data_IF_847580231340
#
_entry.id   IF_847580231340
#
_cell.length_a   1.000
_cell.length_b   1.000
_cell.length_c   1.000
_cell.angle_alpha   90.00
_cell.angle_beta   90.00
_cell.angle_gamma   90.00
#
_symmetry.space_group_name_H-M   'P 1'
#
loop_
_entity.id
_entity.type
_entity.pdbx_description
1 polymer ?
#
# COMPACT_ATOMS: atom_id res chain seq x y z
N UNK A 1 -28.86 20.75 18.55
CA UNK A 1 -27.23 20.05 18.53
C UNK A 1 -26.69 19.44 17.51
N UNK A 2 -26.15 19.46 16.04
CA UNK A 2 -25.74 18.47 15.34
C UNK A 2 -24.65 17.16 15.24
N UNK A 3 -24.81 16.42 15.74
CA UNK A 3 -24.71 14.70 16.13
C UNK A 3 -23.63 15.46 15.36
N UNK A 4 -23.13 15.51 13.86
CA UNK A 4 -22.32 15.62 12.65
C UNK A 4 -20.74 16.31 13.56
N UNK A 5 -20.96 17.17 14.24
CA UNK A 5 -20.13 17.86 14.92
C UNK A 5 -19.16 17.43 15.67
N UNK A 6 -19.02 15.87 16.37
CA UNK A 6 -18.73 15.42 17.32
C UNK A 6 -17.45 14.67 16.32
N UNK A 7 -17.99 14.44 15.41
CA UNK A 7 -17.35 13.28 14.71
C UNK A 7 -16.41 13.88 13.50
N UNK A 8 -14.46 13.67 13.10
CA UNK A 8 -13.94 13.95 12.60
C UNK A 8 -12.96 12.97 12.17
N UNK A 9 -13.08 12.90 10.46
CA UNK A 9 -11.74 12.24 9.75
C UNK A 9 -11.06 12.90 9.24
N UNK A 10 -10.30 13.71 9.36
CA UNK A 10 -9.13 14.40 8.48
C UNK A 10 -7.95 13.89 7.58
N UNK A 11 -8.33 12.94 6.75
CA UNK A 11 -7.74 12.28 5.80
C UNK A 11 -7.98 12.25 4.24
N UNK A 12 -7.86 13.37 3.65
CA UNK A 12 -9.03 13.43 2.20
C UNK A 12 -8.30 12.24 0.82
N UNK A 13 -6.53 11.64 1.57
CA UNK A 13 -6.02 11.32 0.68
C UNK A 13 -6.89 9.40 0.72
N UNK A 14 -6.77 9.53 2.35
CA UNK A 14 -7.11 7.86 2.71
C UNK A 14 -8.81 7.43 2.23
N UNK A 15 -9.43 8.60 2.50
CA UNK A 15 -10.69 8.49 2.15
C UNK A 15 -10.99 8.43 0.49
N UNK A 16 -10.11 8.94 0.18
CA UNK A 16 -10.24 9.16 -1.90
C UNK A 16 -9.81 7.66 -2.19
N UNK A 17 -8.74 7.23 -1.75
CA UNK A 17 -8.37 5.69 -2.04
C UNK A 17 -9.43 4.97 -1.86
N UNK A 18 -9.81 4.54 -0.48
CA UNK A 18 -10.82 3.86 -0.19
C UNK A 18 -12.21 4.25 -1.19
N UNK A 19 -12.86 4.98 -1.14
CA UNK A 19 -14.11 5.08 -2.30
C UNK A 19 -13.88 4.72 -3.71
N UNK A 20 -12.30 4.93 -4.11
CA UNK A 20 -11.73 4.63 -5.50
C UNK A 20 -11.71 3.38 -5.60
N UNK A 21 -10.85 3.07 -4.72
CA UNK A 21 -10.77 1.11 -4.58
C UNK A 21 -12.57 0.81 -4.16
N UNK A 22 -13.26 1.10 -3.55
CA UNK A 22 -14.70 0.67 -3.62
C UNK A 22 -14.91 0.82 -4.48
N UNK A 23 -15.52 1.54 -5.52
CA UNK A 23 -15.96 1.80 -6.79
C UNK A 23 -15.29 0.60 -7.64
N UNK A 24 -13.86 0.47 -7.73
CA UNK A 24 -13.31 -0.47 -8.38
C UNK A 24 -13.68 -2.06 -8.25
N UNK A 25 -13.96 -2.09 -6.43
CA UNK A 25 -14.50 -3.62 -6.25
C UNK A 25 -15.56 -3.73 -6.89
N UNK A 26 -17.24 -2.38 -6.58
CA UNK A 26 -18.39 -2.38 -7.69
C UNK A 26 -18.19 -2.95 -9.26
N UNK A 27 -17.21 -2.32 -9.85
CA UNK A 27 -16.86 -2.29 -11.07
C UNK A 27 -16.69 -4.14 -11.61
N UNK A 28 -15.75 -4.76 -10.52
CA UNK A 28 -15.20 -5.59 -10.91
C UNK A 28 -16.45 -6.62 -10.97
N UNK A 29 -17.34 -6.38 -10.00
CA UNK A 29 -18.48 -7.24 -9.83
C UNK A 29 -19.87 -7.40 -11.29
N UNK A 30 -19.55 -5.79 -11.26
CA UNK A 30 -20.58 -6.15 -12.25
C UNK A 30 -19.71 -6.24 -13.85
N UNK A 31 -18.65 -5.94 -13.94
CA UNK A 31 -17.95 -6.73 -14.81
C UNK A 31 -17.72 -8.35 -14.96
N UNK A 32 -18.14 -9.00 -14.03
CA UNK A 32 -17.76 -10.78 -14.02
C UNK A 32 -16.16 -10.74 -13.50
N UNK A 33 -15.06 -9.78 -13.25
CA UNK A 33 -13.87 -9.68 -12.90
C UNK A 33 -12.99 -9.48 -13.94
N UNK A 34 -13.78 -8.70 -15.40
CA UNK A 34 -12.99 -8.32 -16.61
C UNK A 34 -12.08 -6.90 -16.19
N UNK A 35 -12.79 -6.20 -15.40
CA UNK A 35 -12.22 -4.80 -15.15
C UNK A 35 -10.46 -5.13 -14.20
N UNK A 36 -10.93 -6.06 -13.70
CA UNK A 36 -9.55 -6.45 -12.39
C UNK A 36 -8.51 -7.10 -13.58
N UNK A 37 -8.93 -7.82 -14.47
CA UNK A 37 -8.30 -8.29 -15.52
C UNK A 37 -7.66 -7.82 -16.37
N UNK A 38 -8.50 -6.13 -16.75
CA UNK A 38 -7.82 -5.26 -18.03
C UNK A 38 -7.21 -4.67 -17.18
N UNK A 39 -7.16 -4.18 -16.26
CA UNK A 39 -6.95 -2.66 -15.73
C UNK A 39 -6.28 -2.51 -14.00
N UNK A 40 -6.83 -3.58 -13.55
CA UNK A 40 -6.82 -3.22 -12.09
C UNK A 40 -6.04 -4.46 -11.21
N UNK A 41 -4.87 -5.19 -12.35
CA UNK A 41 -3.65 -6.40 -12.11
C UNK A 41 -2.85 -6.16 -12.66
N UNK A 42 -1.72 -6.09 -11.63
CA UNK A 42 -0.31 -6.21 -12.34
C UNK A 42 0.01 -7.14 -12.71
N UNK A 43 0.51 -7.57 -13.73
CA UNK A 43 1.24 -9.16 -14.51
C UNK A 43 2.29 -8.77 -15.63
N UNK A 44 2.68 -10.01 -16.12
CA UNK A 44 3.98 -9.50 -17.24
C UNK A 44 3.07 -9.73 -18.32
N UNK A 45 3.33 -8.53 -19.30
CA UNK A 45 2.92 -8.46 -20.36
C UNK A 45 3.77 -7.97 -21.44
N UNK A 46 3.26 -7.67 -22.39
CA UNK A 46 4.34 -6.74 -23.40
C UNK A 46 4.41 -5.39 -22.93
N UNK A 47 5.35 -4.94 -23.07
CA UNK A 47 5.84 -2.90 -22.39
C UNK A 47 5.62 -2.80 -24.09
N UNK A 48 5.04 -3.04 -25.38
CA UNK A 48 4.28 -2.38 -26.08
C UNK A 48 2.79 -2.24 -25.61
N UNK A 49 2.48 -2.84 -25.06
CA UNK A 49 1.24 -2.82 -24.76
C UNK A 49 1.04 -1.36 -23.22
N UNK A 50 0.03 -0.01 -23.83
CA UNK A 50 -0.01 0.71 -22.80
C UNK A 50 -0.65 0.56 -21.47
N UNK A 51 -1.82 -0.44 -21.89
CA UNK A 51 -2.19 -1.00 -20.09
C UNK A 51 -0.98 -1.50 -19.34
N UNK A 52 -0.05 -1.78 -19.40
CA UNK A 52 1.27 -1.85 -18.60
C UNK A 52 1.60 -1.22 -18.05
N UNK A 53 1.46 0.01 -18.49
CA UNK A 53 2.06 1.07 -17.31
C UNK A 53 1.03 1.60 -16.66
N UNK A 54 -0.03 1.79 -17.21
CA UNK A 54 -1.34 1.95 -16.29
C UNK A 54 -1.61 0.94 -14.79
N UNK A 55 -1.36 -0.57 -15.25
CA UNK A 55 -1.14 -1.57 -14.48
C UNK A 55 -0.69 -1.71 -13.13
N UNK A 56 0.92 -0.87 -13.49
CA UNK A 56 1.77 -0.57 -12.50
C UNK A 56 1.74 0.51 -11.30
N UNK A 57 0.20 0.71 -11.74
CA UNK A 57 -0.19 1.62 -10.36
C UNK A 57 -1.79 1.31 -9.77
N UNK A 58 -2.30 1.17 -11.37
CA UNK A 58 -3.78 0.83 -10.69
C UNK A 58 -4.40 -0.85 -10.15
N UNK A 59 -3.10 -1.72 -9.93
CA UNK A 59 -3.33 -2.90 -9.58
C UNK A 59 -3.93 -2.81 -7.58
N UNK A 60 -3.26 -1.67 -7.23
CA UNK A 60 -3.23 -1.31 -5.72
C UNK A 60 -4.92 -0.92 -5.79
N UNK A 61 -5.75 -0.38 -6.60
CA UNK A 61 -7.13 -0.46 -6.39
C UNK A 61 -7.97 -1.24 -6.15
N UNK A 62 -7.34 -2.65 -7.09
CA UNK A 62 -7.98 -3.85 -7.59
C UNK A 62 -8.15 -4.87 -6.43
N UNK A 63 -9.12 -5.31 -6.06
CA UNK A 63 -9.42 -6.27 -5.50
C UNK A 63 -10.18 -7.93 -5.54
N UNK A 64 -9.49 -8.97 -5.37
CA UNK A 64 -10.41 -10.27 -5.81
C UNK A 64 -11.99 -10.64 -5.21
N UNK A 65 -12.51 -9.82 -3.62
CA UNK A 65 -12.90 -10.21 -3.17
C UNK A 65 -13.80 -9.08 -1.57
N UNK A 66 -14.66 -9.33 -1.07
CA UNK A 66 -15.23 -8.39 -0.27
C UNK A 66 -13.89 -8.40 1.17
N UNK A 67 -13.38 -9.73 1.57
CA UNK A 67 -12.38 -9.87 2.28
C UNK A 67 -11.14 -9.39 2.22
N UNK A 68 -10.46 -9.53 1.12
CA UNK A 68 -9.47 -8.79 1.07
C UNK A 68 -9.76 -7.17 0.69
N UNK A 69 -10.65 -6.64 -0.14
CA UNK A 69 -10.82 -5.10 0.29
C UNK A 69 -10.53 -5.29 1.63
N UNK A 70 -11.39 -5.70 2.47
CA UNK A 70 -11.80 -5.20 4.23
C UNK A 70 -10.94 -5.22 5.04
N UNK A 71 -10.13 -6.45 5.24
CA UNK A 71 -8.63 -6.48 5.72
C UNK A 71 -7.58 -6.01 5.00
N UNK A 72 -7.33 -4.72 3.41
CA UNK A 72 -6.98 -4.15 3.15
C UNK A 72 -6.70 -2.35 4.13
N UNK A 73 -8.43 -2.32 3.82
CA UNK A 73 -8.57 -1.50 4.14
C UNK A 73 -9.24 -0.69 5.72
N UNK A 74 -8.83 -1.93 7.02
CA UNK A 74 -9.14 -2.05 8.00
C UNK A 74 -7.89 -0.97 8.23
N UNK A 75 -6.55 -1.57 8.31
CA UNK A 75 -5.04 -1.39 7.98
C UNK A 75 -5.28 0.08 7.82
N UNK A 76 -5.34 0.37 6.97
CA UNK A 76 -5.53 1.83 5.46
C UNK A 76 -6.53 2.94 6.74
N UNK A 77 -7.55 2.52 6.77
CA UNK A 77 -8.60 3.81 7.75
C UNK A 77 -7.80 3.71 8.98
N UNK A 78 -7.15 2.72 9.64
CA UNK A 78 -6.81 3.44 10.93
C UNK A 78 -5.14 3.54 11.00
N UNK A 79 -4.21 3.18 9.97
CA UNK A 79 -2.87 4.14 10.39
C UNK A 79 -2.71 5.14 9.39
N UNK A 80 -3.81 5.42 8.35
CA UNK A 80 -3.35 5.86 7.05
C UNK A 80 -3.67 7.38 7.78
N UNK A 81 -4.73 7.59 8.66
CA UNK A 81 -4.76 9.50 8.48
C UNK A 81 -3.62 9.63 9.78
N UNK A 82 -2.97 9.10 10.76
CA UNK A 82 -2.02 9.40 11.72
C UNK A 82 -0.59 9.66 9.88
N UNK A 83 -0.66 8.71 9.38
CA UNK A 83 0.73 8.93 8.56
C UNK A 83 0.42 10.42 7.64
N UNK A 84 -1.05 10.30 7.35
CA UNK A 84 -1.42 11.76 6.16
C UNK A 84 -0.87 13.11 6.81
N UNK A 85 -1.71 12.80 8.23
CA UNK A 85 -0.96 13.82 9.17
C UNK A 85 0.44 14.28 9.63
N UNK A 86 1.00 13.40 9.68
CA UNK A 86 2.14 12.91 9.90
C UNK A 86 3.34 13.94 8.44
N UNK A 87 3.14 13.10 7.53
CA UNK A 87 3.50 13.32 6.20
C UNK A 87 3.31 14.59 5.61
N UNK A 88 2.15 14.86 5.71
CA UNK A 88 0.97 15.58 4.77
C UNK A 88 0.28 14.98 3.60
N UNK A 89 -0.50 15.47 2.85
CA UNK A 89 -1.48 14.47 1.61
C UNK A 89 -0.53 14.17 0.50
N UNK A 90 0.10 15.74 -0.40
CA UNK A 90 1.24 14.91 -1.27
C UNK A 90 1.87 14.16 -1.09
N UNK A 91 2.59 14.34 0.05
CA UNK A 91 4.24 13.25 0.44
C UNK A 91 3.25 12.09 0.60
N UNK A 92 2.36 11.80 1.27
CA UNK A 92 1.80 10.59 1.47
C UNK A 92 1.02 10.00 0.14
N UNK A 93 1.36 10.83 -0.90
CA UNK A 93 -0.04 10.34 -1.91
C UNK A 93 1.53 9.91 -3.18
N UNK A 94 2.71 10.40 -2.94
CA UNK A 94 3.94 10.48 -3.74
C UNK A 94 4.20 8.88 -3.47
N UNK A 95 4.46 9.13 -2.10
CA UNK A 95 4.88 7.29 -1.14
C UNK A 95 3.85 6.60 -1.85
N UNK A 96 2.09 6.29 -1.91
CA UNK A 96 1.45 5.43 -2.53
C UNK A 96 1.90 4.89 -3.97
N UNK A 97 2.18 6.03 -4.57
CA UNK A 97 2.98 6.04 -6.35
C UNK A 97 3.83 5.60 -6.26
N UNK A 98 5.04 5.69 -5.85
CA UNK A 98 6.39 5.01 -5.75
C UNK A 98 6.40 3.40 -5.05
N UNK A 99 5.38 3.37 -4.23
CA UNK A 99 5.15 1.82 -3.56
C UNK A 99 4.50 1.01 -4.92
N UNK A 100 3.32 1.76 -5.22
CA UNK A 100 2.84 0.97 -6.32
C UNK A 100 3.84 0.61 -8.01
N UNK A 101 4.34 1.57 -8.21
CA UNK A 101 4.99 1.97 -9.03
C UNK A 101 6.34 0.72 -9.14
N UNK A 102 7.01 0.57 -8.10
CA UNK A 102 8.07 -0.06 -7.61
C UNK A 102 7.79 -1.72 -7.13
N UNK A 103 6.25 -2.01 -6.68
CA UNK A 103 5.61 -3.01 -7.08
C UNK A 103 5.35 -3.61 -8.27
N UNK A 104 4.71 -2.89 -9.10
CA UNK A 104 4.28 -2.74 -9.88
C UNK A 104 5.44 -3.79 -11.36
N UNK A 105 6.20 -3.11 -11.26
CA UNK A 105 7.60 -2.99 -12.13
C UNK A 105 8.63 -4.29 -11.41
N UNK A 106 8.72 -4.39 -10.60
CA UNK A 106 9.49 -5.45 -10.07
C UNK A 106 8.68 -7.11 -9.98
N UNK A 107 7.46 -7.12 -10.04
CA UNK A 107 6.25 -8.14 -10.36
C UNK A 107 6.24 -8.34 -11.69
N UNK A 108 6.14 -7.39 -12.48
CA UNK A 108 6.11 -7.74 -13.91
C UNK A 108 7.38 -8.06 -14.87
N UNK A 109 8.90 -7.57 -13.57
CA UNK A 109 10.27 -8.37 -14.17
C UNK A 109 10.11 -10.03 -13.23
N UNK A 110 9.89 -9.76 -12.32
CA UNK A 110 10.03 -10.86 -11.18
C UNK A 110 8.97 -12.20 -10.95
N UNK A 111 7.78 -11.45 -11.23
CA UNK A 111 7.00 -12.23 -10.47
C UNK A 111 6.48 -13.03 -11.74
N UNK A 112 5.76 -14.46 -10.81
CA UNK A 112 5.27 -15.34 -11.57
C UNK A 112 3.65 -15.18 -11.44
N UNK A 113 3.07 -14.49 -11.07
CA UNK A 113 1.95 -14.59 -10.20
C UNK A 113 1.23 -13.34 -10.99
N UNK A 114 -0.14 -13.02 -10.96
CA UNK A 114 -0.85 -11.65 -11.17
C UNK A 114 -1.17 -11.28 -9.85
N UNK A 115 -0.78 -10.20 -9.63
CA UNK A 115 -1.18 -9.31 -8.02
C UNK A 115 -1.98 -8.14 -9.11
N UNK A 116 -2.74 -8.00 -7.56
CA UNK A 116 -3.88 -6.83 -6.93
C UNK A 116 -3.98 -7.20 -5.81
N UNK A 117 -4.37 -5.75 -5.62
CA UNK A 117 -4.65 -5.13 -3.80
C UNK A 117 -3.80 -3.96 -3.23
N UNK A 118 -4.13 -3.37 -2.35
CA UNK A 118 -3.58 -2.61 -1.65
C UNK A 118 -2.50 -2.99 -0.54
N UNK A 119 -2.22 -4.59 0.06
CA UNK A 119 -1.35 -4.81 0.87
C UNK A 119 -0.21 -4.20 0.32
N UNK A 120 0.65 -4.22 -0.56
CA UNK A 120 1.57 -3.35 -0.67
C UNK A 120 1.74 -2.18 0.24
N UNK A 121 0.97 -1.27 -0.02
CA UNK A 121 0.47 0.10 0.72
C UNK A 121 0.35 -0.36 2.06
N UNK A 122 -0.29 -1.10 2.35
CA UNK A 122 -0.45 -1.40 4.12
C UNK A 122 0.68 -1.68 4.52
N UNK A 123 1.20 -2.76 4.20
CA UNK A 123 2.68 -3.37 4.73
C UNK A 123 3.57 -1.82 4.60
N UNK A 124 4.22 -1.05 3.84
CA UNK A 124 4.81 0.45 3.78
C UNK A 124 3.59 1.01 4.78
N UNK A 125 2.92 1.42 5.10
CA UNK A 125 1.94 2.43 5.79
C UNK A 125 2.21 1.65 7.35
N UNK A 126 2.56 0.45 7.90
CA UNK A 126 2.44 -0.27 8.91
C UNK A 126 3.89 0.06 9.54
N UNK A 127 5.24 0.26 8.41
CA UNK A 127 6.68 0.26 8.41
C UNK A 127 6.83 1.46 8.55
N UNK A 128 6.12 2.98 8.05
CA UNK A 128 6.41 3.75 8.23
C UNK A 128 5.56 4.42 9.29
N UNK A 129 4.92 3.85 10.10
CA UNK A 129 4.25 4.41 11.39
C UNK A 129 5.19 4.08 12.02
N UNK A 130 5.89 3.38 12.13
CA UNK A 130 7.15 3.66 13.30
C UNK A 130 8.25 4.48 13.28
N UNK A 131 8.30 5.27 12.11
CA UNK A 131 9.29 6.56 11.82
C UNK A 131 8.24 7.75 12.43
N UNK A 132 7.13 7.66 12.76
CA UNK A 132 6.43 9.28 13.46
C UNK A 132 6.99 9.83 14.58
N UNK A 133 7.25 8.98 15.56
CA UNK A 133 8.10 9.44 16.40
C UNK A 133 9.33 9.25 17.05
N UNK A 134 9.96 8.97 15.76
CA UNK A 134 11.75 8.83 15.90
C UNK A 134 12.05 10.00 16.03
N UNK A 135 13.07 9.89 17.08
CA UNK A 135 14.59 10.95 17.45
C UNK A 135 15.70 10.59 17.13
N UNK A 136 16.44 11.47 16.81
CA UNK A 136 17.66 11.40 16.54
C UNK A 136 18.51 10.81 17.46
N UNK A 137 19.37 9.04 16.81
CA UNK A 137 19.98 8.71 17.62
C UNK A 137 19.57 7.70 17.94
N UNK A 138 18.06 7.47 18.03
CA UNK A 138 17.21 6.05 18.58
C UNK A 138 16.55 5.41 17.54
N UNK A 139 16.69 4.19 17.43
CA UNK A 139 16.05 3.21 16.46
C UNK A 139 14.16 2.78 17.20
N UNK A 140 13.35 3.03 16.81
CA UNK A 140 11.92 2.85 17.06
C UNK A 140 12.07 1.51 17.48
N UNK A 141 11.48 1.17 18.84
CA UNK A 141 11.55 -0.49 19.58
C UNK A 141 10.25 -0.85 18.17
N UNK A 142 9.19 -0.39 18.15
CA UNK A 142 8.14 -0.51 17.14
C UNK A 142 8.53 -0.79 16.12
N UNK A 143 9.78 -0.18 15.08
CA UNK A 143 9.77 -0.71 13.86
C UNK A 143 10.67 -2.67 13.86
N UNK A 144 11.61 -2.26 15.48
CA UNK A 144 11.94 -4.07 15.27
C UNK A 144 10.96 -4.85 15.93
N UNK A 145 9.53 -4.42 16.58
CA UNK A 145 8.92 -5.40 16.74
C UNK A 145 8.08 -5.73 15.34
N UNK A 146 7.59 -5.02 14.58
CA UNK A 146 7.32 -4.59 13.22
C UNK A 146 8.22 -5.87 12.39
N UNK A 147 9.22 -5.78 12.38
CA UNK A 147 10.37 -6.46 11.61
C UNK A 147 10.25 -7.49 11.72
N UNK A 148 10.30 -8.25 13.11
CA UNK A 148 9.86 -9.43 13.85
C UNK A 148 8.54 -10.21 13.67
N UNK A 149 7.97 -9.51 13.85
CA UNK A 149 6.23 -10.40 14.14
C UNK A 149 5.73 -10.32 12.42
N UNK A 150 6.27 -8.97 11.76
CA UNK A 150 5.27 -8.95 10.13
C UNK A 150 6.45 -9.47 9.21
N UNK A 151 7.22 -8.95 9.09
CA UNK A 151 8.50 -8.94 7.62
C UNK A 151 8.98 -10.52 7.93
N UNK A 152 9.66 -11.35 9.16
CA UNK A 152 10.31 -12.45 9.40
C UNK A 152 8.75 -13.56 8.95
N UNK A 153 7.93 -13.22 9.37
CA UNK A 153 6.27 -14.24 9.31
C UNK A 153 6.34 -13.97 7.62
N UNK A 154 6.19 -13.30 6.83
CA UNK A 154 5.76 -12.76 5.50
C UNK A 154 6.96 -13.66 4.48
N UNK A 155 8.00 -13.29 5.17
CA UNK A 155 9.58 -14.08 4.78
C UNK A 155 9.28 -15.52 4.77
N UNK A 156 8.89 -15.90 5.79
CA UNK A 156 8.38 -17.71 6.13
C UNK A 156 7.34 -18.35 5.26
N UNK A 157 6.55 -17.19 5.11
CA UNK A 157 4.78 -17.86 4.57
C UNK A 157 5.16 -17.76 2.63
N UNK A 158 5.88 -16.69 2.12
CA UNK A 158 6.44 -16.87 1.65
C UNK A 158 7.11 -17.76 0.68
N UNK A 159 8.45 -18.69 1.61
CA UNK A 159 8.89 -19.55 1.47
C UNK A 159 8.21 -20.78 1.46
N UNK A 160 7.17 -21.27 2.88
CA UNK A 160 6.76 -22.41 3.06
C UNK A 160 5.10 -22.71 2.92
N UNK A 161 4.45 -21.66 2.38
CA UNK A 161 2.74 -21.59 2.10
C UNK A 161 2.88 -21.64 0.60
N UNK A 162 2.07 -22.54 0.02
CA UNK A 162 1.40 -22.32 -1.19
C UNK A 162 0.21 -21.35 -1.34
N UNK A 163 -0.03 -20.32 -1.04
CA UNK A 163 -1.13 -19.34 -1.14
C UNK A 163 -1.12 -18.79 -2.40
N UNK A 164 -1.96 -18.26 -2.69
CA UNK A 164 -2.29 -16.75 -3.42
C UNK A 164 -1.86 -15.84 -3.10
N UNK A 165 -1.86 -15.59 -2.09
CA UNK A 165 -0.95 -14.15 -1.68
C UNK A 165 0.76 -13.62 -2.21
N UNK A 166 0.75 -12.38 -2.47
CA UNK A 166 1.78 -12.02 -2.77
C UNK A 166 2.43 -11.34 -1.73
N UNK A 167 3.26 -12.49 -1.26
CA UNK A 167 4.38 -11.89 0.05
C UNK A 167 5.22 -11.15 -0.44
N UNK A 168 5.89 -11.12 -1.79
CA UNK A 168 7.02 -10.29 -2.50
C UNK A 168 6.32 -9.15 -2.54
N UNK A 169 5.04 -8.42 -2.49
CA UNK A 169 4.50 -7.10 -2.80
C UNK A 169 4.73 -6.60 -1.61
N UNK A 170 4.38 -7.13 -0.59
CA UNK A 170 4.12 -7.37 1.28
C UNK A 170 5.75 -6.59 1.54
N UNK A 171 6.46 -7.31 1.10
CA UNK A 171 8.20 -7.23 1.51
C UNK A 171 8.85 -6.31 1.27
N UNK A 172 8.24 -6.05 -0.71
CA UNK A 172 8.80 -4.67 -1.24
C UNK A 172 7.65 -3.43 -0.67
N UNK A 173 6.64 -3.34 -0.10
CA UNK A 173 6.25 -2.65 0.76
C UNK A 173 6.84 -2.21 1.78
N UNK A 174 6.75 -2.96 2.40
CA UNK A 174 7.47 -2.93 4.00
C UNK A 174 9.30 -1.85 3.50
N UNK A 175 9.68 -2.28 2.52
CA UNK A 175 10.91 -1.64 2.19
C UNK A 175 10.78 -0.07 2.04
N UNK A 176 10.28 -0.10 1.18
CA UNK A 176 9.41 1.44 0.75
C UNK A 176 9.08 2.24 1.94
N UNK A 177 8.49 1.71 2.71
CA UNK A 177 8.31 2.34 4.19
C UNK A 177 9.19 2.44 5.18
N UNK A 178 10.21 2.11 4.94
CA UNK A 178 11.34 1.66 5.83
C UNK A 178 12.16 3.15 5.13
N UNK A 179 12.33 3.01 3.91
CA UNK A 179 13.19 4.08 2.61
C UNK A 179 12.52 5.32 3.14
N UNK A 180 11.59 5.68 2.79
CA UNK A 180 10.51 6.71 2.91
C UNK A 180 10.98 7.58 4.26
N UNK A 181 10.35 6.59 5.73
CA UNK A 181 10.82 7.09 6.88
C UNK A 181 12.22 7.82 7.15
N UNK A 182 13.32 6.51 6.73
CA UNK A 182 14.64 7.37 6.61
C UNK A 182 14.52 8.75 6.25
N UNK A 183 14.41 8.56 4.93
CA UNK A 183 14.35 10.11 4.09
C UNK A 183 13.50 11.11 4.50
N UNK A 184 12.52 10.70 4.83
CA UNK A 184 12.03 12.16 6.00
C UNK A 184 12.63 12.52 7.05
N UNK A 185 13.35 11.54 7.91
CA UNK A 185 13.55 12.01 9.02
C UNK A 185 15.28 12.52 8.67
N UNK A 186 16.09 11.92 7.96
CA UNK A 186 17.28 12.69 7.62
C UNK A 186 17.17 14.47 6.76
N UNK A 187 16.17 14.41 6.01
CA UNK A 187 15.47 15.54 5.31
C UNK A 187 14.83 16.43 6.02
N UNK A 188 14.74 16.72 7.53
CA UNK A 188 14.59 17.40 8.07
C UNK A 188 12.62 17.31 8.17
N UNK A 189 12.10 16.46 7.74
CA UNK A 189 10.51 16.52 7.57
C UNK A 189 10.38 16.68 6.27
N UNK A 190 11.01 16.43 5.13
CA UNK A 190 10.75 16.93 3.66
C UNK A 190 10.96 15.91 2.87
N UNK A 191 9.88 15.42 2.40
CA UNK A 191 10.23 13.83 1.05
C UNK A 191 11.14 14.26 -0.02
N UNK A 192 10.73 15.89 -0.58
CA UNK A 192 11.03 16.18 -1.84
C UNK A 192 11.41 17.35 -1.92
N UNK A 193 12.83 17.97 -1.94
CA UNK A 193 12.65 19.60 -1.77
C UNK A 193 12.86 20.29 -3.42
#
# INVERSE_FOLDING_TARGET
>A
MEFANYFQYNSVLILSFFFVSFAVLILKYITFGKSNDILFSSHRTSLLDPLTYVRLFTHTLGHSDWKHFSNNFLYILLIGPMAEEKYGTINLLIMFLITAGVTGILNSIVGRKRILGASGIVFMLIVLSSFVNIQSGKIPVTLILICIFYIVNEILDGIFKKDNVSHFGHIVGAICGAIFGFIYFYNGGILIK
#
